data_IF_659685738896
#
_entry.id   IF_659685738896
#
_cell.length_a   1.000
_cell.length_b   1.000
_cell.length_c   1.000
_cell.angle_alpha   90.00
_cell.angle_beta   90.00
_cell.angle_gamma   90.00
#
_symmetry.space_group_name_H-M   'P 1'
#
loop_
_entity.id
_entity.type
_entity.pdbx_description
1 polymer ?
#
# COMPACT_ATOMS: atom_id res chain seq x y z
N UNK A 1 -49.62 -14.33 22.46
CA UNK A 1 -50.35 -15.52 23.23
C UNK A 1 -51.70 -15.30 22.72
N UNK A 2 -52.28 -16.55 22.16
CA UNK A 2 -51.82 -16.67 20.83
C UNK A 2 -53.33 -17.37 19.72
N UNK A 3 -52.45 -17.46 18.45
CA UNK A 3 -53.75 -18.67 17.54
C UNK A 3 -55.28 -18.91 17.80
N UNK A 4 -55.32 -19.15 16.29
CA UNK A 4 -55.30 -20.34 15.60
C UNK A 4 -55.65 -20.03 13.89
N UNK A 5 -55.03 -20.64 12.91
CA UNK A 5 -55.87 -21.21 11.77
C UNK A 5 -57.09 -20.71 11.00
N UNK A 6 -57.21 -21.32 9.97
CA UNK A 6 -56.59 -22.11 8.54
C UNK A 6 -57.03 -21.45 7.37
N UNK A 7 -56.32 -22.10 6.22
CA UNK A 7 -56.74 -22.55 5.14
C UNK A 7 -57.51 -23.56 4.66
N UNK A 8 -58.34 -23.86 4.33
CA UNK A 8 -58.35 -23.77 2.63
C UNK A 8 -59.58 -24.26 1.46
N UNK A 9 -59.66 -24.46 -0.07
CA UNK A 9 -60.37 -23.35 -1.03
C UNK A 9 -61.85 -24.13 -2.07
N UNK A 10 -61.96 -23.82 -2.67
CA UNK A 10 -63.28 -24.53 -3.77
C UNK A 10 -62.92 -23.67 -4.85
N UNK A 11 -63.39 -24.57 -5.69
CA UNK A 11 -62.79 -24.01 -7.47
C UNK A 11 -64.51 -23.29 -8.14
N UNK A 12 -64.12 -22.62 -9.32
CA UNK A 12 -65.07 -23.31 -10.11
C UNK A 12 -65.73 -21.73 -11.12
N UNK A 13 -65.59 -21.92 -12.79
CA UNK A 13 -65.37 -20.79 -13.54
C UNK A 13 -66.98 -20.86 -14.13
N UNK A 14 -67.51 -19.39 -14.63
CA UNK A 14 -67.49 -19.18 -15.98
C UNK A 14 -67.63 -18.55 -16.97
N UNK A 15 -66.78 -18.46 -18.14
CA UNK A 15 -66.88 -17.33 -19.19
C UNK A 15 -68.24 -16.59 -19.69
N UNK A 16 -68.15 -15.48 -19.78
CA UNK A 16 -68.62 -15.57 -21.52
C UNK A 16 -67.70 -14.12 -22.15
N UNK A 17 -67.95 -14.44 -23.79
CA UNK A 17 -67.09 -14.21 -24.37
C UNK A 17 -67.24 -12.38 -25.18
N UNK A 18 -66.32 -11.74 -26.28
CA UNK A 18 -66.21 -10.72 -26.72
C UNK A 18 -66.94 -9.88 -27.26
N UNK A 19 -66.83 -8.54 -27.65
CA UNK A 19 -66.10 -8.06 -28.91
C UNK A 19 -64.63 -7.51 -29.68
N UNK A 20 -64.06 -7.20 -30.44
CA UNK A 20 -62.28 -6.31 -30.77
C UNK A 20 -63.51 -5.47 -31.44
N UNK A 21 -62.27 -3.93 -31.15
CA UNK A 21 -62.36 -3.17 -32.79
C UNK A 21 -60.90 -3.06 -33.29
N UNK A 22 -60.74 -2.56 -34.17
CA UNK A 22 -59.84 -2.35 -35.30
C UNK A 22 -58.68 -1.55 -35.11
N UNK A 23 -57.62 -1.64 -35.59
CA UNK A 23 -56.37 -0.97 -35.14
C UNK A 23 -56.25 0.55 -35.73
N UNK A 24 -56.04 1.65 -35.41
CA UNK A 24 -55.98 3.25 -35.45
C UNK A 24 -54.52 3.30 -35.54
N UNK A 25 -53.67 3.73 -37.09
CA UNK A 25 -52.91 4.74 -36.99
C UNK A 25 -51.71 5.26 -36.62
N UNK A 26 -50.42 4.31 -36.42
CA UNK A 26 -49.56 5.00 -35.86
C UNK A 26 -49.08 6.03 -36.36
N UNK A 27 -49.18 6.92 -35.93
CA UNK A 27 -47.79 8.82 -36.17
C UNK A 27 -46.49 8.32 -35.33
N UNK A 28 -45.52 8.49 -37.06
CA UNK A 28 -43.99 8.19 -36.44
C UNK A 28 -43.56 9.86 -35.46
N UNK A 29 -42.48 9.07 -35.14
CA UNK A 29 -42.19 10.15 -34.30
C UNK A 29 -40.63 10.19 -35.21
N UNK A 30 -40.03 11.62 -35.27
CA UNK A 30 -39.36 12.05 -35.97
C UNK A 30 -37.78 11.69 -35.73
N UNK A 31 -37.45 10.94 -36.90
CA UNK A 31 -36.23 10.71 -36.66
C UNK A 31 -34.71 11.52 -35.87
N UNK A 32 -34.47 11.27 -35.43
CA UNK A 32 -33.29 12.28 -34.53
C UNK A 32 -31.84 12.09 -35.68
N UNK A 33 -31.34 13.59 -35.84
CA UNK A 33 -29.86 13.12 -36.62
C UNK A 33 -28.85 12.76 -36.27
N UNK A 34 -28.16 11.51 -36.79
CA UNK A 34 -27.25 10.45 -35.66
C UNK A 34 -25.83 11.32 -35.88
N UNK A 35 -25.06 12.18 -36.58
CA UNK A 35 -23.90 12.34 -36.77
C UNK A 35 -23.46 13.03 -35.81
N UNK A 36 -24.04 14.53 -34.74
CA UNK A 36 -23.62 14.95 -33.69
C UNK A 36 -22.98 14.19 -32.49
N UNK A 37 -24.06 13.23 -31.90
CA UNK A 37 -24.22 12.73 -30.80
C UNK A 37 -22.88 11.76 -30.73
N UNK A 38 -22.68 10.77 -32.32
CA UNK A 38 -21.72 10.21 -32.35
C UNK A 38 -20.08 11.01 -32.16
N UNK A 39 -19.82 11.85 -32.58
CA UNK A 39 -19.03 12.50 -32.82
C UNK A 39 -18.50 13.36 -31.56
N UNK A 40 -19.27 13.80 -30.91
CA UNK A 40 -19.33 14.45 -29.58
C UNK A 40 -18.86 13.57 -28.51
N UNK A 41 -19.13 11.84 -28.65
CA UNK A 41 -18.67 10.50 -27.51
C UNK A 41 -17.25 10.24 -28.04
N UNK A 42 -17.01 10.05 -29.25
CA UNK A 42 -15.41 10.18 -30.12
C UNK A 42 -14.58 11.33 -29.65
N UNK A 43 -14.78 12.34 -29.57
CA UNK A 43 -14.12 14.26 -28.52
C UNK A 43 -14.10 13.49 -26.75
N UNK A 44 -14.91 13.06 -26.51
CA UNK A 44 -14.61 12.48 -25.36
C UNK A 44 -13.65 11.44 -25.05
N UNK A 45 -13.77 10.53 -25.76
CA UNK A 45 -13.17 9.18 -25.89
C UNK A 45 -11.93 9.92 -25.97
N UNK A 46 -11.36 10.77 -27.08
CA UNK A 46 -10.20 11.36 -27.58
C UNK A 46 -9.36 11.90 -25.87
N UNK A 47 -10.01 12.85 -24.88
CA UNK A 47 -9.68 13.86 -23.97
C UNK A 47 -9.42 11.85 -23.30
N UNK A 48 -9.73 10.86 -22.88
CA UNK A 48 -9.35 10.30 -22.13
C UNK A 48 -7.42 9.91 -21.97
N UNK A 49 -6.70 10.65 -22.70
CA UNK A 49 -5.26 10.71 -23.03
C UNK A 49 -4.70 11.91 -22.64
N UNK A 50 -5.75 13.13 -22.23
CA UNK A 50 -5.04 14.31 -21.65
C UNK A 50 -5.07 13.88 -20.05
N UNK A 51 -3.96 14.45 -19.92
CA UNK A 51 -4.05 14.43 -18.05
C UNK A 51 -3.83 15.33 -17.42
N UNK A 52 -3.94 15.30 -15.87
CA UNK A 52 -3.94 16.47 -15.25
C UNK A 52 -2.55 16.66 -14.95
N UNK A 53 -2.13 17.79 -14.70
CA UNK A 53 -0.20 17.76 -14.79
C UNK A 53 -0.12 17.93 -12.83
N UNK A 54 -0.49 17.85 -12.34
CA UNK A 54 -0.97 17.87 -10.79
C UNK A 54 -1.85 16.56 -10.29
N UNK A 55 -2.58 16.15 -11.09
CA UNK A 55 -3.02 14.81 -10.16
C UNK A 55 -2.64 13.76 -11.23
N UNK A 56 -1.99 13.47 -11.97
CA UNK A 56 -1.13 12.72 -13.06
C UNK A 56 -2.43 11.32 -13.21
N UNK A 57 -3.99 11.75 -13.38
CA UNK A 57 -4.92 11.16 -13.87
C UNK A 57 -5.60 11.66 -15.13
N UNK A 58 -6.12 10.97 -15.60
CA UNK A 58 -6.89 11.66 -17.00
C UNK A 58 -8.04 12.48 -16.37
N UNK A 59 -8.20 13.51 -17.37
CA UNK A 59 -9.41 14.80 -16.55
C UNK A 59 -10.51 14.07 -16.91
N UNK A 60 -10.65 13.32 -17.78
CA UNK A 60 -12.18 12.51 -17.55
C UNK A 60 -12.68 11.84 -16.71
N UNK A 61 -12.02 11.04 -16.05
CA UNK A 61 -11.82 10.22 -14.55
C UNK A 61 -11.77 11.36 -13.29
N UNK A 62 -11.29 12.58 -13.47
CA UNK A 62 -11.20 12.99 -12.35
C UNK A 62 -12.63 14.36 -12.77
N UNK A 63 -13.67 14.26 -13.24
CA UNK A 63 -14.56 15.03 -13.54
C UNK A 63 -14.59 16.28 -13.54
N UNK A 64 -13.39 16.30 -14.29
CA UNK A 64 -13.23 17.70 -15.13
C UNK A 64 -13.61 18.28 -16.47
N UNK A 65 -14.29 17.24 -17.15
CA UNK A 65 -14.22 17.38 -18.36
C UNK A 65 -16.05 17.75 -18.14
N UNK A 66 -16.46 19.12 -18.19
CA UNK A 66 -18.15 19.05 -17.81
C UNK A 66 -18.87 19.06 -18.77
N UNK A 67 -18.81 19.39 -20.11
CA UNK A 67 -19.10 19.26 -20.94
C UNK A 67 -18.64 19.27 -22.55
N UNK A 68 -19.01 18.49 -23.53
CA UNK A 68 -18.42 18.62 -24.69
C UNK A 68 -19.53 18.38 -25.83
N UNK A 69 -19.19 19.63 -26.89
CA UNK A 69 -20.54 19.91 -27.43
C UNK A 69 -19.95 20.44 -28.98
N UNK A 70 -20.31 19.59 -30.03
CA UNK A 70 -19.94 19.86 -31.69
C UNK A 70 -20.62 20.02 -32.36
N UNK A 71 -20.73 21.34 -32.82
CA UNK A 71 -21.77 21.85 -33.64
C UNK A 71 -21.53 21.84 -35.06
N UNK A 72 -22.52 21.83 -35.77
CA UNK A 72 -22.91 21.15 -37.28
C UNK A 72 -21.60 21.46 -38.29
N UNK A 73 -20.98 22.53 -37.56
CA UNK A 73 -19.67 23.27 -38.88
C UNK A 73 -18.64 22.24 -38.42
N UNK A 74 -18.61 21.33 -37.45
CA UNK A 74 -17.49 20.50 -36.82
C UNK A 74 -16.77 21.25 -35.88
N UNK A 75 -17.15 22.39 -35.33
CA UNK A 75 -16.54 23.08 -34.18
C UNK A 75 -17.07 22.23 -32.97
N UNK A 76 -15.94 21.24 -32.23
CA UNK A 76 -15.79 21.07 -30.76
C UNK A 76 -15.68 22.25 -29.76
N UNK A 77 -16.22 22.32 -29.04
CA UNK A 77 -16.45 22.82 -27.70
C UNK A 77 -16.09 22.31 -26.20
N UNK A 78 -15.20 22.18 -25.88
CA UNK A 78 -14.75 21.07 -24.56
C UNK A 78 -14.79 22.52 -23.18
N UNK A 79 -15.23 22.28 -22.06
CA UNK A 79 -15.96 22.79 -21.26
C UNK A 79 -15.18 22.13 -19.89
N UNK A 80 -13.98 22.84 -19.48
CA UNK A 80 -12.59 22.31 -18.66
C UNK A 80 -12.75 22.86 -16.85
N UNK A 81 -13.26 22.21 -16.07
CA UNK A 81 -13.05 22.58 -14.64
C UNK A 81 -12.00 22.00 -13.92
N UNK A 82 -11.32 23.50 -13.87
CA UNK A 82 -10.01 23.56 -12.70
C UNK A 82 -10.02 23.73 -11.33
N UNK A 83 -9.22 23.12 -10.61
CA UNK A 83 -9.44 22.86 -9.00
C UNK A 83 -9.13 23.99 -8.51
N UNK A 84 -8.54 24.92 -8.80
CA UNK A 84 -8.54 26.48 -8.18
C UNK A 84 -8.26 27.58 -9.42
N UNK A 85 -8.23 28.94 -9.50
CA UNK A 85 -8.60 29.72 -10.21
C UNK A 85 -7.81 30.51 -10.82
N UNK A 86 -6.30 30.25 -10.13
CA UNK A 86 -4.74 30.58 -10.20
C UNK A 86 -4.32 29.74 -11.34
N UNK A 87 -4.36 28.39 -11.27
CA UNK A 87 -3.27 27.36 -11.28
C UNK A 87 -2.30 28.10 -13.38
N UNK A 88 -1.26 27.67 -12.68
CA UNK A 88 -0.25 28.30 -13.90
C UNK A 88 -0.01 27.26 -14.89
N UNK A 89 -0.89 26.14 -14.97
CA UNK A 89 -0.90 24.95 -16.08
C UNK A 89 -2.05 25.09 -16.92
N UNK A 90 -2.99 25.57 -16.51
CA UNK A 90 -4.10 25.73 -17.34
C UNK A 90 -3.99 26.12 -19.05
N UNK A 91 -2.56 26.51 -19.27
CA UNK A 91 -2.39 26.46 -20.79
C UNK A 91 -1.98 25.39 -21.19
N UNK A 92 -0.73 24.65 -20.14
CA UNK A 92 -0.93 23.05 -20.55
C UNK A 92 -1.91 22.25 -20.70
N UNK A 93 -3.05 22.30 -19.92
CA UNK A 93 -4.64 21.36 -20.24
C UNK A 93 -5.18 22.13 -21.55
N UNK A 94 -5.16 23.33 -21.73
CA UNK A 94 -5.74 23.37 -23.08
C UNK A 94 -5.02 23.54 -24.01
N UNK A 95 -4.02 23.20 -24.47
CA UNK A 95 -2.67 22.94 -25.47
C UNK A 95 -3.33 21.66 -25.51
N UNK A 96 -3.20 20.32 -24.49
CA UNK A 96 -3.03 19.28 -24.47
C UNK A 96 -5.24 18.79 -24.67
N UNK A 97 -6.10 19.36 -24.20
CA UNK A 97 -7.09 19.61 -25.16
C UNK A 97 -7.46 19.57 -26.45
N UNK A 98 -6.86 20.85 -26.11
CA UNK A 98 -6.91 21.29 -28.25
C UNK A 98 -6.25 19.97 -28.79
N UNK A 99 -5.15 19.20 -28.61
CA UNK A 99 -4.63 18.45 -29.28
C UNK A 99 -4.77 17.34 -29.25
N UNK A 100 -5.79 16.69 -28.18
CA UNK A 100 -5.97 15.45 -28.07
C UNK A 100 -7.96 15.72 -28.72
N UNK A 101 -8.21 16.35 -28.38
CA UNK A 101 -9.51 16.95 -29.37
C UNK A 101 -9.34 16.82 -30.99
N UNK A 102 -8.22 16.84 -31.33
CA UNK A 102 -8.32 17.89 -32.91
C UNK A 102 -7.80 16.55 -33.44
N UNK A 103 -7.49 15.18 -32.88
CA UNK A 103 -7.07 14.04 -33.60
C UNK A 103 -8.71 13.66 -33.96
N UNK A 104 -9.45 13.73 -33.69
CA UNK A 104 -10.66 13.07 -33.75
C UNK A 104 -11.23 13.93 -35.36
N UNK A 105 -11.00 12.55 -36.57
CA UNK A 105 -11.95 12.87 -37.44
C UNK A 105 -12.97 13.29 -37.55
N UNK A 106 -14.00 14.50 -38.21
CA UNK A 106 -14.63 15.22 -38.21
C UNK A 106 -14.71 16.73 -37.85
N UNK A 107 -13.59 16.66 -36.65
CA UNK A 107 -13.50 18.35 -36.00
C UNK A 107 -12.91 19.09 -36.58
N UNK A 108 -13.25 20.19 -37.17
CA UNK A 108 -12.74 21.75 -37.89
C UNK A 108 -11.67 22.12 -37.00
N UNK A 109 -12.29 22.47 -35.69
CA UNK A 109 -11.65 23.71 -34.61
C UNK A 109 -11.89 23.28 -33.57
N UNK A 110 -11.37 23.49 -32.49
CA UNK A 110 -11.22 23.38 -31.12
C UNK A 110 -11.73 24.34 -30.04
N UNK A 111 -12.52 24.37 -29.05
CA UNK A 111 -12.46 25.90 -28.65
C UNK A 111 -12.40 25.09 -27.21
N UNK A 112 -11.49 25.49 -26.32
CA UNK A 112 -11.56 24.85 -24.48
C UNK A 112 -12.53 25.91 -23.70
N UNK A 113 -13.02 26.16 -23.42
CA UNK A 113 -13.61 26.87 -22.06
C UNK A 113 -13.11 26.68 -20.68
N UNK A 114 -12.75 27.07 -19.95
CA UNK A 114 -12.03 26.99 -18.53
C UNK A 114 -12.88 27.10 -17.42
N UNK A 115 -13.62 26.69 -16.50
CA UNK A 115 -14.24 27.22 -15.40
C UNK A 115 -13.39 26.42 -14.31
N UNK A 116 -14.21 27.11 -13.33
CA UNK A 116 -13.27 26.45 -11.82
C UNK A 116 -14.65 25.71 -10.91
N UNK A 117 -14.07 24.27 -10.28
CA UNK A 117 -15.18 23.55 -9.07
C UNK A 117 -15.59 24.14 -8.40
N UNK A 118 -17.11 23.80 -8.41
CA UNK A 118 -17.56 23.76 -6.99
C UNK A 118 -17.10 23.41 -5.80
N UNK A 119 -17.48 23.88 -4.45
CA UNK A 119 -17.31 23.27 -3.66
C UNK A 119 -18.06 21.74 -3.49
N UNK A 120 -19.16 21.43 -3.93
CA UNK A 120 -19.66 20.11 -4.16
C UNK A 120 -18.51 19.28 -4.38
N UNK A 121 -18.43 19.84 -6.33
CA UNK A 121 -18.19 19.20 -7.09
C UNK A 121 -16.14 18.97 -6.49
N UNK A 122 -15.34 19.73 -5.77
CA UNK A 122 -14.03 19.71 -5.18
C UNK A 122 -14.47 18.62 -3.93
N UNK A 123 -15.40 18.49 -3.35
CA UNK A 123 -15.42 17.83 -2.21
C UNK A 123 -15.64 15.92 -3.07
N UNK A 124 -16.59 15.86 -4.04
CA UNK A 124 -16.58 14.34 -4.89
C UNK A 124 -14.90 14.59 -5.40
N UNK A 125 -14.65 15.10 -5.98
CA UNK A 125 -13.26 14.68 -6.52
C UNK A 125 -12.00 14.53 -5.33
N UNK A 126 -12.44 15.19 -3.81
CA UNK A 126 -11.90 14.68 -2.95
C UNK A 126 -12.42 13.13 -2.21
N UNK A 127 -13.19 12.75 -2.34
CA UNK A 127 -13.91 11.66 -2.40
C UNK A 127 -13.11 10.57 -3.39
N UNK A 128 -13.88 11.00 -4.53
CA UNK A 128 -13.31 10.40 -5.93
C UNK A 128 -11.10 9.53 -5.77
N UNK A 129 -10.84 10.70 -5.05
CA UNK A 129 -9.22 10.89 -5.03
C UNK A 129 -9.34 10.04 -3.78
N UNK A 130 -10.16 9.48 -2.45
CA UNK A 130 -9.84 9.10 -1.66
C UNK A 130 -10.10 7.67 -1.37
N UNK A 131 -9.87 6.75 -2.43
CA UNK A 131 -8.73 5.77 -3.07
C UNK A 131 -7.48 6.14 -3.66
N UNK A 132 -6.89 6.86 -2.68
CA UNK A 132 -5.51 6.41 -2.61
C UNK A 132 -5.15 4.97 -2.80
N UNK A 133 -5.10 3.82 -3.47
CA UNK A 133 -5.04 2.66 -2.86
C UNK A 133 -3.98 2.16 -3.00
N UNK A 134 -3.13 1.85 -1.95
CA UNK A 134 -1.87 1.74 -1.05
C UNK A 134 -1.88 0.32 -2.47
N UNK A 135 -0.42 0.82 -3.30
CA UNK A 135 0.05 -0.15 -4.34
C UNK A 135 0.38 -1.82 -3.67
N UNK A 136 1.23 -1.97 -2.25
CA UNK A 136 1.52 -2.41 -1.62
C UNK A 136 0.40 -3.56 -1.54
N UNK A 137 -0.58 -3.37 -1.38
CA UNK A 137 -2.20 -3.99 -0.57
C UNK A 137 -3.14 -4.26 -1.56
N UNK A 138 -2.83 -3.41 -2.88
CA UNK A 138 -3.78 -4.30 -3.93
C UNK A 138 -3.76 -5.39 -4.44
N UNK A 139 -5.14 -6.22 -4.72
CA UNK A 139 -4.85 -7.61 -5.69
C UNK A 139 -4.15 -7.54 -6.49
N UNK A 140 -2.98 -8.91 -6.20
CA UNK A 140 -2.08 -9.18 -7.48
C UNK A 140 -0.37 -8.28 -6.77
N UNK A 141 -0.89 -7.51 -6.52
CA UNK A 141 0.79 -7.34 -5.35
C UNK A 141 1.48 -7.96 -5.09
N UNK A 142 3.06 -7.98 -6.12
CA UNK A 142 3.91 -8.97 -5.74
C UNK A 142 5.06 -8.50 -4.49
N UNK A 143 4.51 -7.86 -3.93
CA UNK A 143 5.35 -6.89 -2.84
C UNK A 143 5.14 -7.53 -1.89
N UNK A 144 6.65 -8.29 -0.71
CA UNK A 144 6.50 -8.91 0.27
C UNK A 144 6.47 -7.96 1.76
N UNK A 145 4.94 -7.97 2.04
CA UNK A 145 5.44 -6.53 3.26
C UNK A 145 5.69 -7.11 4.51
N UNK A 146 6.46 -6.84 5.53
CA UNK A 146 7.21 -7.84 6.76
C UNK A 146 7.10 -6.03 7.44
N UNK A 147 6.42 -6.34 8.28
CA UNK A 147 6.18 -5.44 9.74
C UNK A 147 7.54 -6.09 10.64
N UNK A 148 8.58 -5.29 11.36
CA UNK A 148 9.86 -5.42 11.98
C UNK A 148 9.08 -5.31 13.59
N UNK A 149 8.58 -6.22 14.07
CA UNK A 149 8.41 -5.78 15.58
C UNK A 149 9.25 -6.19 16.98
N UNK A 150 8.88 -5.13 17.86
CA UNK A 150 9.86 -5.65 19.18
C UNK A 150 8.73 -5.30 20.25
N UNK A 151 9.19 -6.42 21.26
CA UNK A 151 8.16 -6.10 22.96
C UNK A 151 8.85 -5.03 23.44
N UNK A 152 10.52 -4.48 23.47
CA UNK A 152 10.99 -4.04 24.11
C UNK A 152 11.70 -2.78 23.23
N UNK A 153 11.94 -1.38 23.92
CA UNK A 153 12.90 -0.93 23.09
C UNK A 153 14.45 -1.12 23.26
N UNK A 154 15.31 -1.00 22.52
CA UNK A 154 16.99 -1.49 22.82
C UNK A 154 17.18 -2.75 22.24
N UNK A 155 16.13 -3.62 21.57
CA UNK A 155 16.89 -5.10 21.38
C UNK A 155 17.61 -4.82 19.98
N UNK A 156 17.64 -3.71 19.08
CA UNK A 156 18.26 -3.41 18.04
C UNK A 156 17.45 -3.78 16.48
N UNK A 157 16.19 -3.72 16.98
CA UNK A 157 14.95 -3.76 15.88
C UNK A 157 15.60 -3.38 14.57
N UNK A 158 15.88 -1.78 14.91
CA UNK A 158 16.12 -0.88 13.71
C UNK A 158 17.42 -1.31 12.60
N UNK A 159 18.58 -1.91 13.60
CA UNK A 159 19.75 -2.30 13.29
C UNK A 159 19.51 -3.15 12.37
N UNK A 160 18.72 -4.34 12.67
CA UNK A 160 18.24 -5.52 11.89
C UNK A 160 17.31 -5.17 10.94
N UNK A 161 16.58 -4.38 11.14
CA UNK A 161 16.14 -3.99 9.74
C UNK A 161 16.84 -3.51 8.41
N UNK A 162 17.71 -2.45 8.81
CA UNK A 162 18.67 -2.06 8.10
C UNK A 162 19.71 -2.72 7.35
N UNK A 163 20.13 -3.67 8.06
CA UNK A 163 20.84 -4.97 7.73
C UNK A 163 19.98 -6.21 6.67
N UNK A 164 19.02 -6.58 7.63
CA UNK A 164 18.19 -7.31 6.33
C UNK A 164 18.22 -6.51 4.83
N UNK A 165 17.84 -5.22 4.90
CA UNK A 165 17.40 -5.10 3.67
C UNK A 165 18.56 -5.16 2.55
N UNK A 166 19.38 -4.33 3.36
CA UNK A 166 20.69 -4.12 2.62
C UNK A 166 21.29 -5.38 2.13
N UNK A 167 20.83 -6.99 3.02
CA UNK A 167 21.09 -8.13 2.26
C UNK A 167 20.36 -8.45 1.85
N UNK A 168 19.24 -8.06 1.63
CA UNK A 168 18.45 -8.56 0.49
C UNK A 168 18.36 -8.02 -0.77
N UNK A 169 19.01 -6.63 -0.64
CA UNK A 169 19.37 -5.91 -1.74
C UNK A 169 20.56 -6.24 -2.47
N UNK A 170 21.53 -6.59 -1.86
CA UNK A 170 23.04 -7.13 -2.24
C UNK A 170 22.28 -8.65 -3.11
N UNK A 171 21.52 -9.20 -2.54
CA UNK A 171 20.91 -10.25 -3.04
C UNK A 171 19.95 -10.13 -4.32
N UNK A 172 20.34 -8.72 -4.69
CA UNK A 172 19.68 -8.30 -5.86
C UNK A 172 18.15 -8.28 -5.73
N UNK A 173 17.32 -7.42 -5.25
CA UNK A 173 15.70 -7.60 -5.16
C UNK A 173 15.90 -6.12 -4.63
N UNK A 174 14.74 -5.67 -4.94
CA UNK A 174 14.24 -4.03 -5.34
C UNK A 174 13.53 -4.18 -3.62
N UNK A 175 14.24 -3.23 -2.86
CA UNK A 175 13.89 -3.10 -0.98
C UNK A 175 13.38 -2.00 -0.82
N UNK A 176 12.56 -1.42 -0.16
CA UNK A 176 12.03 -0.83 0.60
C UNK A 176 12.21 -0.23 2.14
N UNK A 177 12.61 0.48 2.57
CA UNK A 177 12.31 0.66 4.18
C UNK A 177 11.40 1.98 4.32
N UNK A 178 10.28 1.74 5.28
CA UNK A 178 9.61 2.69 5.96
C UNK A 178 9.78 2.53 7.54
N UNK A 179 10.37 3.87 8.05
CA UNK A 179 10.90 3.52 9.35
C UNK A 179 9.43 4.68 9.96
N UNK A 180 9.09 3.70 10.29
CA UNK A 180 7.33 4.02 11.40
C UNK A 180 7.55 4.34 12.92
N UNK A 181 9.03 4.22 13.12
CA UNK A 181 9.40 4.56 14.64
C UNK A 181 9.69 5.84 15.05
N UNK A 182 8.15 6.46 15.18
CA UNK A 182 8.42 8.21 15.17
C UNK A 182 9.08 8.54 16.52
N UNK A 183 9.38 8.06 17.63
CA UNK A 183 9.88 8.49 18.88
C UNK A 183 11.26 8.34 18.80
N UNK A 184 11.88 7.37 18.16
CA UNK A 184 13.07 6.52 18.06
C UNK A 184 13.33 6.08 16.62
N UNK A 185 13.60 7.30 15.32
CA UNK A 185 13.66 7.11 13.98
C UNK A 185 15.08 7.12 14.19
N UNK A 186 15.95 6.27 13.49
CA UNK A 186 17.42 5.26 13.49
C UNK A 186 17.66 5.04 12.34
N UNK A 187 17.13 4.69 11.30
CA UNK A 187 16.98 4.17 9.73
C UNK A 187 17.63 4.89 8.98
N UNK A 188 17.31 6.72 8.99
CA UNK A 188 18.51 7.40 8.18
C UNK A 188 19.53 7.31 8.73
N UNK A 189 19.88 7.55 10.24
CA UNK A 189 21.06 7.56 10.70
C UNK A 189 22.38 6.47 10.65
N UNK A 190 21.34 5.38 10.63
CA UNK A 190 22.02 3.81 10.71
C UNK A 190 22.51 3.47 9.31
N UNK A 191 21.91 4.38 8.29
CA UNK A 191 22.25 4.17 6.81
C UNK A 191 22.99 5.63 6.28
N UNK A 192 23.50 6.39 6.72
CA UNK A 192 24.14 7.31 6.80
C UNK A 192 23.35 8.27 5.50
N UNK A 193 22.24 8.40 5.59
CA UNK A 193 21.38 9.05 4.45
C UNK A 193 21.26 10.55 5.33
N UNK A 194 21.80 11.49 4.44
CA UNK A 194 22.01 12.89 5.17
C UNK A 194 20.73 13.88 4.23
N UNK A 195 20.15 13.01 3.24
CA UNK A 195 19.83 13.96 1.92
C UNK A 195 17.86 13.80 2.59
N UNK A 196 17.09 14.72 2.76
CA UNK A 196 16.00 15.07 2.10
C UNK A 196 15.28 14.34 0.66
N UNK A 197 13.91 13.73 1.33
CA UNK A 197 13.24 13.07 0.82
C UNK A 197 12.82 14.36 -0.74
N UNK A 198 12.52 14.03 -1.79
CA UNK A 198 12.51 15.43 -2.88
C UNK A 198 11.08 15.32 -3.13
N UNK A 199 9.92 16.19 -3.14
CA UNK A 199 8.86 16.35 -3.30
C UNK A 199 9.03 16.56 -5.16
N UNK A 200 8.18 16.06 -5.82
CA UNK A 200 7.80 16.65 -6.79
C UNK A 200 6.22 16.41 -7.18
N UNK A 201 5.53 17.42 -7.89
CA UNK A 201 4.18 17.56 -7.34
C UNK A 201 3.53 17.02 -6.10
N UNK A 202 2.75 15.96 -5.76
CA UNK A 202 2.16 15.21 -5.06
C UNK A 202 2.99 13.94 -4.42
N UNK A 203 3.52 13.42 -4.84
CA UNK A 203 4.93 12.67 -4.83
C UNK A 203 5.77 13.04 -4.21
N UNK A 204 6.25 11.60 -3.40
CA UNK A 204 7.51 11.93 -2.73
C UNK A 204 9.11 10.96 -3.75
N UNK A 205 9.57 11.23 -3.76
CA UNK A 205 10.82 10.53 -3.96
C UNK A 205 11.86 10.14 -2.90
N UNK A 206 11.84 9.13 -2.35
CA UNK A 206 12.62 8.64 -1.21
C UNK A 206 14.03 8.68 -1.57
N UNK A 207 15.08 8.79 -0.44
CA UNK A 207 16.43 8.70 -0.75
C UNK A 207 16.53 7.07 -0.83
N UNK A 208 17.94 6.68 -1.80
CA UNK A 208 18.56 5.16 -2.24
C UNK A 208 19.71 5.35 -1.53
N UNK A 209 20.09 4.49 -0.23
CA UNK A 209 21.25 4.09 0.38
C UNK A 209 21.55 2.56 0.46
N UNK A 210 22.25 2.00 -0.41
CA UNK A 210 23.03 0.53 -0.33
C UNK A 210 22.22 0.19 -1.19
N UNK A 211 21.34 0.51 -2.43
CA UNK A 211 20.27 -0.36 -3.17
C UNK A 211 18.98 -0.08 -2.37
N UNK A 212 19.04 0.31 -1.38
CA UNK A 212 17.66 -0.22 -0.62
C UNK A 212 16.78 2.09 -0.73
N UNK A 213 15.94 1.59 -0.85
CA UNK A 213 14.61 3.40 -0.97
C UNK A 213 14.22 3.07 0.60
N UNK A 214 14.92 4.54 0.95
CA UNK A 214 14.09 4.75 2.56
C UNK A 214 13.25 6.12 2.81
N UNK A 215 11.92 5.78 3.60
CA UNK A 215 11.65 6.77 3.87
C UNK A 215 11.33 6.69 5.80
N UNK A 216 11.72 7.94 6.12
CA UNK A 216 11.57 8.05 7.72
C UNK A 216 10.68 9.30 7.95
N UNK A 217 9.75 9.17 9.02
CA UNK A 217 8.84 10.46 9.52
C UNK A 217 10.04 11.52 10.14
N UNK A 218 11.54 11.08 10.46
CA UNK A 218 12.42 11.93 10.95
C UNK A 218 13.36 12.66 9.74
N UNK A 219 12.83 12.36 8.66
CA UNK A 219 13.15 13.09 7.67
C UNK A 219 12.21 14.38 7.85
N UNK A 220 11.12 14.42 8.09
CA UNK A 220 9.86 15.70 7.99
C UNK A 220 10.21 16.23 9.15
N UNK A 221 10.41 16.17 10.47
CA UNK A 221 10.62 17.06 11.27
C UNK A 221 11.88 17.58 11.25
N UNK A 222 11.78 19.17 11.21
CA UNK A 222 12.61 20.27 11.88
C UNK A 222 12.68 20.24 13.28
N UNK A 223 14.27 20.36 13.57
CA UNK A 223 14.95 20.32 14.82
C UNK A 223 14.40 19.58 16.12
N UNK A 224 14.66 19.42 17.18
CA UNK A 224 14.39 19.37 18.43
C UNK A 224 13.17 19.04 19.04
N UNK A 225 12.35 19.62 18.18
CA UNK A 225 10.85 19.80 18.68
C UNK A 225 9.80 19.15 18.99
N UNK A 226 9.28 18.36 20.49
CA UNK A 226 9.13 17.21 20.95
C UNK A 226 7.56 17.52 20.18
N UNK A 227 7.17 16.39 19.10
CA UNK A 227 6.00 16.27 18.12
C UNK A 227 5.22 15.73 18.93
N UNK A 228 4.05 15.83 19.57
CA UNK A 228 3.18 14.78 20.01
C UNK A 228 2.65 13.54 19.10
N UNK A 229 2.76 12.75 18.67
CA UNK A 229 2.50 11.65 17.65
C UNK A 229 1.29 11.22 19.08
N UNK A 230 -0.15 11.54 17.54
CA UNK A 230 -1.57 10.27 18.30
C UNK A 230 -1.76 9.41 17.37
N UNK A 231 -2.18 7.82 17.79
CA UNK A 231 -2.74 7.32 17.16
C UNK A 231 -3.40 7.24 16.03
N UNK A 232 -4.33 8.20 15.49
CA UNK A 232 -4.47 8.90 14.39
C UNK A 232 -3.94 9.41 13.15
N UNK A 233 -2.72 10.25 13.83
CA UNK A 233 -1.84 10.71 13.15
C UNK A 233 -0.36 9.92 12.20
N UNK A 234 -0.41 8.86 13.13
CA UNK A 234 0.39 8.57 12.75
C UNK A 234 -0.24 7.00 11.68
N UNK A 235 -1.43 6.95 11.51
CA UNK A 235 -2.26 6.32 10.50
C UNK A 235 -1.83 6.86 9.46
N UNK A 236 -2.63 8.05 9.24
CA UNK A 236 -2.47 9.37 8.23
C UNK A 236 -1.08 9.44 7.94
N UNK A 237 -0.14 9.62 8.71
CA UNK A 237 1.78 9.49 7.95
C UNK A 237 1.64 8.08 7.21
N UNK A 238 1.26 6.77 7.99
CA UNK A 238 1.74 5.27 7.22
C UNK A 238 1.06 5.37 6.04
N UNK A 239 -0.20 5.82 6.01
CA UNK A 239 -1.32 6.09 5.01
C UNK A 239 0.04 6.76 3.80
N UNK A 240 -0.42 7.81 4.36
CA UNK A 240 0.77 9.42 3.56
C UNK A 240 2.35 8.27 3.00
N UNK A 241 3.07 7.68 3.55
CA UNK A 241 3.89 6.84 2.96
C UNK A 241 3.67 5.99 2.15
N UNK A 242 2.76 4.98 2.00
CA UNK A 242 2.53 3.98 1.41
C UNK A 242 1.58 4.00 0.06
N UNK A 243 1.38 5.22 0.17
CA UNK A 243 0.72 5.91 -1.10
C UNK A 243 1.11 7.13 -1.74
N UNK A 244 1.98 8.20 -1.04
CA UNK A 244 2.44 9.23 -1.71
C UNK A 244 4.31 9.07 -2.27
N UNK A 245 4.39 7.93 -1.81
CA UNK A 245 6.16 7.54 -1.66
C UNK A 245 6.26 6.69 -3.09
N UNK A 246 6.88 7.53 -3.88
CA UNK A 246 7.07 6.67 -5.28
C UNK A 246 8.48 5.48 -5.07
N UNK A 247 8.27 4.47 -4.29
CA UNK A 247 9.01 3.62 -4.30
C UNK A 247 9.11 2.63 -5.46
N UNK A 248 8.43 2.30 -6.79
CA UNK A 248 8.46 2.09 -7.69
C UNK A 248 8.28 0.43 -7.16
N UNK A 249 8.91 -0.59 -7.92
CA UNK A 249 8.03 -1.70 -7.96
C UNK A 249 9.29 -2.18 -7.02
N UNK A 250 8.47 -2.99 -6.02
CA UNK A 250 9.61 -3.27 -5.23
C UNK A 250 9.18 -5.09 -4.67
N UNK A 251 10.36 -5.93 -4.45
CA UNK A 251 9.65 -7.11 -4.36
C UNK A 251 9.70 -7.30 -2.48
N UNK A 252 10.27 -6.44 -1.96
CA UNK A 252 10.10 -6.72 -0.17
C UNK A 252 9.91 -5.29 0.05
N UNK A 253 8.86 -4.79 1.02
CA UNK A 253 9.17 -3.78 1.86
C UNK A 253 9.06 -3.95 3.45
N UNK A 254 9.91 -3.61 3.96
CA UNK A 254 10.06 -3.52 5.61
C UNK A 254 9.62 -2.17 6.05
N UNK A 255 9.07 -2.45 7.16
CA UNK A 255 8.47 -1.39 8.20
C UNK A 255 9.09 -1.75 9.34
N UNK A 256 9.91 -0.83 9.74
CA UNK A 256 10.55 -0.38 11.07
C UNK A 256 9.40 -0.06 12.05
N UNK A 257 8.94 -0.68 12.95
CA UNK A 257 7.60 0.10 13.53
C UNK A 257 8.38 -0.09 14.94
N UNK A 258 7.57 0.79 15.69
CA UNK A 258 7.97 1.23 17.35
C UNK A 258 7.82 0.24 18.44
N UNK A 259 8.27 0.13 19.27
CA UNK A 259 8.32 -0.81 20.63
C UNK A 259 6.87 -0.66 21.15
N UNK A 260 6.77 -2.21 21.20
CA UNK A 260 5.38 -2.56 21.85
C UNK A 260 4.49 -2.64 20.90
N UNK A 261 3.05 -3.01 21.64
CA UNK A 261 1.58 -3.38 20.76
C UNK A 261 0.92 -2.32 20.24
N UNK A 262 1.72 -1.17 19.77
CA UNK A 262 1.06 0.04 19.44
C UNK A 262 0.33 0.41 18.22
N UNK A 263 -0.44 1.40 18.43
CA UNK A 263 -1.30 1.83 17.11
C UNK A 263 -0.81 1.29 15.95
N UNK A 264 0.36 1.50 15.40
CA UNK A 264 1.54 1.27 14.39
C UNK A 264 1.14 0.40 13.58
N UNK A 265 1.10 -0.94 14.04
CA UNK A 265 1.31 -2.26 13.88
C UNK A 265 -0.44 -2.43 13.42
N UNK A 266 -1.68 -1.97 14.28
CA UNK A 266 -2.62 -2.33 13.60
C UNK A 266 -2.77 -1.55 12.98
N UNK A 267 -2.92 0.18 12.47
CA UNK A 267 -3.06 0.74 11.37
C UNK A 267 -1.96 -0.05 10.13
N UNK A 268 -1.12 -0.68 10.30
CA UNK A 268 -0.22 -1.51 9.46
C UNK A 268 -1.15 -2.89 8.86
N UNK A 269 -1.61 -3.45 9.77
CA UNK A 269 -2.91 -4.39 9.24
C UNK A 269 -4.21 -4.27 8.48
N UNK A 270 -4.40 -2.49 8.91
CA UNK A 270 -6.06 -2.40 7.98
C UNK A 270 -5.29 -2.12 6.72
N UNK A 271 -4.60 -1.22 6.61
CA UNK A 271 -3.74 -0.43 5.55
C UNK A 271 -3.27 -1.46 4.24
N UNK A 272 -2.60 -2.58 5.19
CA UNK A 272 -1.53 -3.42 4.24
C UNK A 272 -2.78 -5.29 4.63
N UNK A 273 -3.48 -5.74 4.62
CA UNK A 273 -4.24 -6.88 5.02
C UNK A 273 -3.11 -7.82 5.06
N UNK A 274 -2.28 -8.49 3.81
CA UNK A 274 -1.49 -9.03 3.65
C UNK A 274 -0.37 -9.21 3.57
N UNK A 275 0.06 -7.88 4.78
CA UNK A 275 1.43 -8.17 5.24
C UNK A 275 2.00 -8.94 6.03
N UNK A 276 2.99 -9.30 6.81
CA UNK A 276 3.51 -10.50 7.95
C UNK A 276 4.27 -9.50 9.19
N UNK A 277 4.65 -10.39 9.73
CA UNK A 277 5.17 -9.91 10.89
C UNK A 277 6.46 -10.57 11.18
N UNK A 278 7.71 -10.33 11.62
CA UNK A 278 9.28 -10.64 12.70
C UNK A 278 9.57 -9.91 13.54
N UNK A 279 9.35 -11.10 14.19
CA UNK A 279 9.41 -10.55 15.70
C UNK A 279 11.12 -10.74 16.22
N UNK A 280 11.67 -9.54 16.76
CA UNK A 280 12.88 -9.29 17.17
C UNK A 280 12.82 -9.25 18.61
N UNK A 281 13.88 -9.44 19.42
CA UNK A 281 14.13 -10.25 21.00
C UNK A 281 15.30 -10.15 21.06
N UNK A 282 15.61 -9.98 22.74
CA UNK A 282 17.12 -10.24 22.95
C UNK A 282 17.00 -11.99 23.85
N UNK A 283 18.10 -12.15 24.33
CA UNK A 283 17.83 -13.91 25.29
C UNK A 283 17.29 -13.38 26.64
N UNK A 284 17.21 -12.69 27.01
CA UNK A 284 16.60 -11.84 28.39
C UNK A 284 15.10 -12.46 28.48
N UNK A 285 14.94 -12.92 29.14
CA UNK A 285 13.36 -13.44 29.60
C UNK A 285 12.36 -12.15 29.49
N UNK A 286 13.04 -11.03 30.46
CA UNK A 286 12.01 -10.07 29.95
C UNK A 286 11.52 -9.55 28.78
N UNK A 287 12.62 -9.47 27.80
CA UNK A 287 12.40 -8.99 26.64
C UNK A 287 11.77 -10.18 26.12
N UNK A 288 11.99 -11.09 25.90
CA UNK A 288 10.98 -12.61 25.41
C UNK A 288 9.73 -12.46 25.77
N UNK A 289 9.09 -11.88 27.21
CA UNK A 289 7.70 -11.94 27.35
C UNK A 289 6.96 -11.24 27.40
N UNK A 290 7.49 -9.45 27.07
CA UNK A 290 7.01 -8.35 26.61
C UNK A 290 7.02 -9.07 25.28
N UNK A 291 7.67 -9.35 24.39
CA UNK A 291 7.48 -9.95 23.13
C UNK A 291 6.53 -10.45 22.55
N UNK A 292 5.79 -11.51 23.61
CA UNK A 292 4.69 -12.65 23.04
C UNK A 292 3.60 -11.38 23.27
N UNK A 293 3.93 -10.48 23.58
CA UNK A 293 2.22 -9.27 23.18
C UNK A 293 1.87 -8.35 22.31
N UNK A 294 3.74 -8.16 21.37
CA UNK A 294 3.75 -8.09 20.34
C UNK A 294 3.43 -9.12 18.98
N UNK A 295 3.66 -10.00 19.40
CA UNK A 295 3.17 -11.33 18.47
C UNK A 295 1.62 -11.35 18.67
N UNK A 296 0.94 -10.70 19.83
CA UNK A 296 -0.43 -11.39 20.30
C UNK A 296 -1.12 -10.36 19.10
N UNK A 297 -0.69 -8.78 18.83
CA UNK A 297 -1.15 -8.44 17.82
C UNK A 297 -1.49 -9.26 16.44
N UNK A 298 -0.49 -9.53 16.42
CA UNK A 298 -0.69 -10.94 15.04
C UNK A 298 -1.93 -12.14 15.10
N UNK A 299 -2.45 -11.88 16.57
CA UNK A 299 -3.73 -12.62 16.59
C UNK A 299 -5.16 -11.77 16.27
N UNK A 300 -5.05 -10.58 16.88
CA UNK A 300 -5.98 -9.39 16.96
C UNK A 300 -6.05 -9.02 15.66
N UNK A 301 -5.27 -9.15 14.45
CA UNK A 301 -4.71 -8.60 13.08
C UNK A 301 -5.03 -9.64 12.22
N UNK A 302 -4.91 -10.46 12.72
CA UNK A 302 -5.28 -11.80 11.58
C UNK A 302 -3.85 -12.29 10.55
N UNK A 303 -2.53 -11.32 10.94
CA UNK A 303 -1.16 -10.75 10.25
C UNK A 303 -0.56 -12.93 10.34
N UNK A 304 0.37 -12.52 9.91
CA UNK A 304 1.08 -14.23 9.96
C UNK A 304 2.15 -13.59 10.30
N UNK A 305 2.86 -14.48 11.40
CA UNK A 305 4.18 -14.10 12.25
C UNK A 305 5.02 -15.35 11.52
N UNK A 306 5.89 -14.67 10.26
CA UNK A 306 6.94 -15.16 9.37
C UNK A 306 8.35 -16.18 10.72
N UNK A 307 8.72 -15.24 11.86
CA UNK A 307 9.58 -15.79 13.14
C UNK A 307 10.16 -14.83 13.74
N UNK A 308 10.89 -15.33 14.76
CA UNK A 308 11.26 -14.84 15.22
C UNK A 308 12.83 -14.86 15.51
N UNK A 309 13.79 -13.71 15.59
CA UNK A 309 15.05 -13.50 15.46
C UNK A 309 15.84 -12.83 17.02
N UNK A 310 16.86 -13.98 17.16
CA UNK A 310 17.28 -13.18 18.85
C UNK A 310 18.28 -11.93 17.92
N UNK A 311 18.59 -11.26 18.94
CA UNK A 311 19.88 -10.34 18.54
C UNK A 311 20.33 -10.10 20.01
N UNK A 312 21.80 -10.30 20.02
CA UNK A 312 22.86 -9.72 21.08
C UNK A 312 22.68 -11.33 21.74
N UNK A 313 22.74 -12.68 21.33
CA UNK A 313 22.70 -13.55 21.75
C UNK A 313 24.04 -13.90 22.30
N UNK A 314 25.24 -13.78 22.05
CA UNK A 314 26.16 -13.82 22.41
C UNK A 314 27.53 -13.47 22.18
N UNK A 315 28.47 -12.95 22.94
CA UNK A 315 30.04 -12.27 22.30
C UNK A 315 30.71 -13.52 22.09
N UNK A 316 31.37 -13.50 20.75
CA UNK A 316 32.63 -14.10 20.51
C UNK A 316 34.15 -13.88 21.32
N UNK A 317 34.98 -14.55 22.06
CA UNK A 317 35.74 -14.14 22.54
C UNK A 317 37.09 -14.41 22.16
N UNK A 318 38.15 -14.08 22.22
CA UNK A 318 39.42 -13.96 21.21
C UNK A 318 40.18 -15.51 21.97
N UNK A 319 39.65 -16.48 22.38
CA UNK A 319 39.98 -17.53 22.66
C UNK A 319 38.80 -18.28 21.73
N UNK A 320 37.90 -17.81 21.39
CA UNK A 320 37.09 -18.54 20.16
C UNK A 320 36.05 -19.44 21.16
N UNK A 321 36.13 -18.80 22.46
CA UNK A 321 34.83 -19.53 23.29
C UNK A 321 33.66 -18.33 23.22
N UNK A 322 32.60 -18.41 23.62
CA UNK A 322 31.13 -17.70 23.75
C UNK A 322 30.46 -17.15 25.13
N UNK A 323 30.53 -15.75 25.11
CA UNK A 323 29.99 -15.56 26.54
C UNK A 323 28.65 -15.07 26.10
N UNK A 324 27.79 -15.67 27.15
CA UNK A 324 26.28 -15.20 26.98
C UNK A 324 25.86 -13.83 28.11
N UNK A 325 26.35 -12.81 27.88
CA UNK A 325 26.05 -11.64 28.75
C UNK A 325 24.35 -11.45 29.15
N UNK A 326 23.56 -11.92 27.98
CA UNK A 326 22.62 -11.68 28.47
C UNK A 326 21.71 -13.06 28.31
N UNK A 327 22.31 -13.58 28.67
CA UNK A 327 22.09 -15.27 29.27
C UNK A 327 21.65 -16.02 27.76
N UNK A 328 20.55 -17.10 27.26
CA UNK A 328 20.38 -17.60 26.04
C UNK A 328 18.79 -18.29 25.82
N UNK A 329 18.63 -18.51 25.00
CA UNK A 329 17.35 -19.37 24.60
C UNK A 329 15.98 -18.31 24.47
N UNK A 330 15.82 -17.26 24.71
CA UNK A 330 15.12 -16.17 24.87
C UNK A 330 14.17 -16.06 23.60
N UNK A 331 15.00 -16.47 22.80
CA UNK A 331 14.45 -16.36 20.93
C UNK A 331 13.51 -17.63 20.94
N UNK A 332 14.27 -18.89 21.61
CA UNK A 332 13.42 -20.09 21.18
C UNK A 332 12.16 -19.94 22.02
N UNK A 333 12.50 -20.08 23.08
CA UNK A 333 11.11 -19.57 24.20
C UNK A 333 10.02 -19.01 23.79
N UNK A 334 10.32 -17.90 22.99
CA UNK A 334 9.18 -16.91 22.27
C UNK A 334 8.62 -17.73 21.06
N UNK A 335 9.75 -18.27 20.21
CA UNK A 335 9.31 -19.09 19.23
C UNK A 335 8.18 -20.07 19.55
N UNK A 336 8.33 -20.83 20.64
CA UNK A 336 7.67 -21.84 21.16
C UNK A 336 5.98 -21.54 21.54
N UNK A 337 6.71 -20.15 22.23
CA UNK A 337 5.18 -19.69 23.43
C UNK A 337 4.15 -19.05 21.94
N UNK A 338 4.87 -18.12 20.92
CA UNK A 338 4.19 -17.64 20.02
C UNK A 338 3.49 -18.82 19.18
N UNK A 339 4.29 -19.92 18.31
CA UNK A 339 3.55 -21.22 18.04
C UNK A 339 2.40 -21.81 18.78
N UNK A 340 2.44 -21.56 20.19
CA UNK A 340 1.13 -22.14 21.08
C UNK A 340 -0.04 -21.33 20.81
N UNK A 341 0.65 -20.00 21.17
CA UNK A 341 -0.63 -18.74 20.80
C UNK A 341 -1.69 -18.62 19.74
N UNK A 342 -0.97 -18.87 18.31
CA UNK A 342 -1.29 -18.66 17.02
C UNK A 342 -2.34 -20.10 16.52
N UNK A 343 -1.17 -20.93 17.44
CA UNK A 343 -1.53 -22.38 17.01
C UNK A 343 -1.01 -22.76 15.46
N UNK A 344 0.02 -22.07 15.31
CA UNK A 344 0.44 -22.51 13.46
C UNK A 344 2.40 -21.94 14.13
N UNK A 345 3.11 -23.23 13.56
CA UNK A 345 4.37 -23.17 13.61
C UNK A 345 5.07 -21.50 13.43
N UNK A 346 5.58 -21.21 14.61
CA UNK A 346 6.65 -20.02 14.66
C UNK A 346 7.99 -20.45 14.34
N UNK A 347 8.94 -20.23 13.76
CA UNK A 347 10.60 -20.48 13.74
C UNK A 347 11.22 -19.55 14.42
N UNK A 348 12.30 -19.94 14.94
CA UNK A 348 13.62 -19.44 15.11
C UNK A 348 14.39 -18.93 14.23
N UNK A 349 14.24 -18.15 13.39
CA UNK A 349 14.82 -18.16 12.32
C UNK A 349 16.44 -17.89 12.09
N UNK A 350 16.89 -16.95 13.11
CA UNK A 350 18.54 -17.02 13.66
C UNK A 350 18.75 -16.20 14.66
N UNK A 351 20.19 -16.52 15.47
CA UNK A 351 20.76 -15.56 17.28
C UNK A 351 21.77 -15.08 16.23
N UNK A 352 22.03 -13.95 16.18
CA UNK A 352 22.66 -12.83 15.74
C UNK A 352 23.54 -12.73 16.92
N UNK A 353 24.80 -12.55 16.84
CA UNK A 353 26.00 -12.19 17.57
C UNK A 353 26.12 -10.83 18.34
N UNK A 354 26.62 -10.37 19.93
CA UNK A 354 26.89 -9.31 19.75
C UNK A 354 28.22 -8.89 19.44
N UNK A 355 28.26 -7.91 18.14
CA UNK A 355 29.48 -7.94 17.80
C UNK A 355 29.67 -6.22 17.69
N UNK A 356 30.85 -5.81 18.28
CA UNK A 356 31.12 -4.23 18.29
C UNK A 356 31.18 -3.39 16.98
N UNK A 357 31.71 -4.22 16.16
CA UNK A 357 31.51 -3.94 14.26
C UNK A 357 30.03 -3.89 13.95
N UNK A 358 28.92 -4.12 14.54
CA UNK A 358 27.36 -3.58 14.10
C UNK A 358 27.08 -2.23 14.63
N UNK A 359 27.76 -2.48 15.84
CA UNK A 359 27.31 -0.67 16.61
C UNK A 359 28.50 0.41 15.97
N UNK A 360 29.50 -0.21 15.14
CA UNK A 360 30.81 0.51 14.91
C UNK A 360 30.07 1.35 13.00
N UNK A 361 29.52 0.05 12.30
CA UNK A 361 28.57 0.29 11.29
C UNK A 361 27.37 1.56 11.45
N UNK A 362 26.66 1.00 12.43
CA UNK A 362 25.21 1.87 12.69
C UNK A 362 26.01 3.62 12.96
N UNK A 363 26.69 3.67 13.85
CA UNK A 363 27.21 5.16 14.22
C UNK A 363 27.46 5.78 12.88
N UNK A 364 28.63 4.79 12.08
CA UNK A 364 28.98 5.49 10.82
C UNK A 364 28.30 5.22 9.77
N UNK A 365 26.66 5.20 10.02
CA UNK A 365 26.24 5.05 8.79
C UNK A 365 26.18 3.72 7.61
N UNK A 366 27.03 2.88 7.91
CA UNK A 366 27.77 1.61 7.05
C UNK A 366 27.09 0.27 7.90
N UNK A 367 25.91 -0.43 7.39
CA UNK A 367 25.81 -1.22 7.83
C UNK A 367 26.56 -2.72 7.99
N UNK A 368 26.53 -3.76 9.02
CA UNK A 368 28.00 -4.54 8.83
C UNK A 368 27.82 -5.40 7.77
N UNK A 369 26.69 -5.76 7.42
CA UNK A 369 26.46 -6.64 5.99
C UNK A 369 27.05 -5.93 5.02
N UNK A 370 27.33 -4.72 4.98
CA UNK A 370 28.20 -3.44 3.86
C UNK A 370 29.56 -3.63 4.32
N UNK A 371 29.87 -3.36 5.44
CA UNK A 371 31.31 -2.53 6.03
C UNK A 371 31.98 -4.25 6.27
N UNK A 372 31.70 -5.20 7.23
CA UNK A 372 32.29 -6.46 7.25
C UNK A 372 31.25 -7.37 7.23
N UNK A 373 31.50 -7.93 5.78
CA UNK A 373 30.59 -8.93 5.06
C UNK A 373 30.74 -10.11 5.69
N UNK A 374 32.18 -10.46 6.15
CA UNK A 374 32.96 -11.75 6.84
C UNK A 374 32.69 -12.09 7.98
N UNK A 375 31.67 -10.87 8.51
CA UNK A 375 31.61 -11.13 10.30
C UNK A 375 30.34 -12.11 10.41
N UNK A 376 30.54 -12.60 11.65
CA UNK A 376 29.40 -13.86 12.63
C UNK A 376 28.21 -13.38 12.24
N UNK A 377 27.93 -11.70 12.80
CA UNK A 377 26.77 -11.18 12.34
C UNK A 377 26.28 -11.05 11.51
N UNK A 378 27.10 -11.11 10.59
CA UNK A 378 26.70 -9.87 8.84
C UNK A 378 26.33 -11.74 7.97
N UNK A 379 27.36 -12.23 8.49
CA UNK A 379 26.73 -14.09 7.87
C UNK A 379 25.19 -14.38 8.78
N UNK A 380 25.12 -14.53 9.29
CA UNK A 380 23.58 -14.73 10.37
C UNK A 380 22.82 -13.51 9.74
N UNK A 381 22.69 -12.56 9.40
CA UNK A 381 22.09 -11.67 8.77
C UNK A 381 21.84 -12.36 7.37
N UNK A 382 22.51 -12.35 6.69
CA UNK A 382 22.64 -12.82 5.28
C UNK A 382 21.73 -14.07 5.33
N UNK A 383 21.86 -14.89 5.96
CA UNK A 383 21.19 -16.24 6.27
C UNK A 383 19.65 -16.17 6.92
N UNK A 384 19.23 -15.11 7.67
CA UNK A 384 18.47 -14.36 8.41
C UNK A 384 17.35 -14.00 6.85
N UNK A 385 18.08 -13.34 6.08
CA UNK A 385 17.56 -12.16 4.86
C UNK A 385 16.97 -13.37 3.44
N UNK A 386 18.07 -14.32 3.08
CA UNK A 386 17.71 -15.17 2.65
C UNK A 386 16.38 -15.88 2.66
N UNK A 387 16.28 -16.35 3.72
CA UNK A 387 15.31 -17.31 4.45
C UNK A 387 14.05 -16.34 4.52
N UNK A 388 13.44 -15.35 4.66
CA UNK A 388 12.85 -14.36 4.78
C UNK A 388 12.31 -14.19 2.82
N UNK A 389 13.53 -13.84 2.27
CA UNK A 389 13.23 -13.69 0.51
C UNK A 389 12.70 -15.49 0.08
N UNK A 390 12.84 -16.24 0.33
CA UNK A 390 12.80 -17.64 0.25
C UNK A 390 11.67 -18.12 0.44
N UNK A 391 10.90 -17.73 1.47
CA UNK A 391 9.93 -18.14 1.74
C UNK A 391 8.32 -18.43 1.08
N UNK A 392 7.81 -19.50 0.80
CA UNK A 392 6.79 -19.65 -0.60
C UNK A 392 5.75 -18.74 0.21
N UNK A 393 4.80 -17.76 -0.63
CA UNK A 393 4.06 -17.60 -0.57
C UNK A 393 2.66 -18.24 0.02
N UNK A 394 1.68 -18.42 0.94
CA UNK A 394 0.60 -18.62 1.17
C UNK A 394 -0.48 -18.14 -0.36
N UNK A 395 -0.57 -19.20 -0.74
CA UNK A 395 -2.00 -19.39 -2.18
C UNK A 395 -3.20 -18.94 -1.36
N UNK A 396 -3.53 -19.07 -0.30
CA UNK A 396 -5.01 -18.97 0.74
C UNK A 396 -5.19 -17.66 0.33
N UNK A 397 -6.85 -17.40 0.00
CA UNK A 397 -7.55 -16.06 -0.68
C UNK A 397 -6.88 -15.37 -2.14
N UNK A 398 -5.46 -16.05 -2.50
CA UNK A 398 -5.43 -15.13 -3.70
C UNK A 398 -6.98 -16.28 -4.96
N UNK A 399 -7.32 -15.10 -5.56
CA UNK A 399 -8.72 -16.03 -6.47
C UNK A 399 -8.12 -16.56 -7.99
N UNK A 400 -8.36 -17.87 -8.01
CA UNK A 400 -7.51 -18.50 -8.72
C UNK A 400 -7.66 -18.41 -10.36
N UNK A 401 -8.49 -17.27 -10.91
CA UNK A 401 -8.82 -17.29 -11.91
C UNK A 401 -9.53 -18.15 -12.69
N UNK A 402 -10.01 -19.26 -11.62
CA UNK A 402 -10.62 -20.16 -12.47
C UNK A 402 -12.21 -20.43 -12.33
N UNK A 403 -13.17 -19.69 -12.88
CA UNK A 403 -14.59 -20.70 -13.21
C UNK A 403 -15.17 -21.51 -13.47
N UNK A 404 -16.09 -22.65 -12.02
CA UNK A 404 -15.69 -23.69 -12.24
C UNK A 404 -16.60 -23.61 -13.62
N UNK A 405 -16.60 -24.78 -14.55
CA UNK A 405 -17.50 -25.23 -15.64
C UNK A 405 -18.66 -25.75 -14.71
N UNK A 406 -19.68 -25.80 -14.95
CA UNK A 406 -21.52 -26.29 -14.41
C UNK A 406 -21.36 -27.40 -15.36
N UNK A 407 -21.47 -28.89 -14.62
CA UNK A 407 -21.96 -29.87 -16.30
C UNK A 407 -23.14 -29.25 -17.00
N UNK A 408 -23.05 -29.67 -17.95
CA UNK A 408 -24.49 -29.51 -18.73
C UNK A 408 -25.25 -30.01 -18.58
N UNK A 409 -26.79 -29.54 -18.06
CA UNK A 409 -27.82 -31.19 -17.76
C UNK A 409 -28.02 -32.05 -19.05
N UNK A 410 -28.04 -33.46 -18.25
CA UNK A 410 -27.78 -34.43 -19.23
C UNK A 410 -29.44 -34.14 -19.72
N UNK A 411 -29.27 -35.03 -21.16
CA UNK A 411 -30.46 -34.61 -21.52
C UNK A 411 -31.95 -35.48 -21.52
#
# INVERSE_FOLDING_TARGET
>A
MPEDSALDPAASNPTPSNPTPSPATASSPMASNPSGEDLAGRVRAALAAVQDPELRRPITELGMVDAVAVAADGTATVRVLLTVSGCPLRTTIVDDVTAAAGTVEGVGAVRVDVGVMTPEQRAQLKEGLRTRAVPFGAPGSLTRVIGVASGKGGVGKSSLTVNLACAMAADGLRVGIIDADVLGFSVPGLMGITQAPTRVDEMILPPVAYGVKVISIGMFVQGNQPVIWRGPMLHRALEQFLTDVHFGDLDVLLLDLPPGTGDVAISMSQLLPGSSLLVVTTPQSAAAEVAVRAGSVATQTGQEVLGVVENMSWLELPDGTRMEPFGSGGGARLAARLSEILGTPVPLLGSIPLEPRLREGGDDGVPIVVSAPDSAAAAELRAIARTLASRPRGLAGLPLGITPTRPDPAP
#
